data_IF_601130820986
#
_entry.id   IF_601130820986
#
_cell.length_a   1.000
_cell.length_b   1.000
_cell.length_c   1.000
_cell.angle_alpha   90.00
_cell.angle_beta   90.00
_cell.angle_gamma   90.00
#
_symmetry.space_group_name_H-M   'P 1'
#
loop_
_entity.id
_entity.type
_entity.pdbx_description
1 polymer ?
#
# COMPACT_ATOMS: atom_id res chain seq x y z
N UNK A 1 18.46 -15.08 5.35
CA UNK A 1 18.65 -13.88 6.17
C UNK A 1 17.89 -14.53 7.71
N UNK A 2 18.37 -13.97 8.91
CA UNK A 2 17.51 -14.54 9.94
C UNK A 2 17.71 -13.20 11.38
N UNK A 3 16.05 -13.40 11.98
CA UNK A 3 16.40 -12.27 12.95
C UNK A 3 15.51 -13.01 13.61
N UNK A 4 15.04 -12.11 15.13
CA UNK A 4 14.93 -12.78 15.94
C UNK A 4 13.62 -12.11 17.01
N UNK A 5 12.42 -12.02 17.39
CA UNK A 5 11.99 -11.66 18.02
C UNK A 5 11.95 -11.13 19.43
N UNK A 6 11.72 -9.58 19.51
CA UNK A 6 11.85 -9.00 20.98
C UNK A 6 11.19 -8.88 21.77
N UNK A 7 10.80 -8.71 23.01
CA UNK A 7 9.84 -7.53 23.51
C UNK A 7 10.09 -6.24 23.65
N UNK A 8 9.34 -5.30 22.81
CA UNK A 8 9.74 -3.68 23.03
C UNK A 8 8.06 -3.23 23.61
N UNK A 9 8.66 -2.62 24.55
CA UNK A 9 7.50 -2.24 26.05
C UNK A 9 6.25 -3.28 26.26
N UNK A 10 5.36 -3.11 25.40
CA UNK A 10 4.14 -4.18 26.07
C UNK A 10 3.83 -5.07 25.10
N UNK A 11 4.77 -4.69 23.65
CA UNK A 11 4.67 -5.81 22.41
C UNK A 11 5.74 -6.82 22.13
N UNK A 12 5.69 -7.72 21.58
CA UNK A 12 6.28 -8.05 20.16
C UNK A 12 6.74 -7.42 19.17
N UNK A 13 8.22 -7.24 18.80
CA UNK A 13 8.76 -6.66 17.66
C UNK A 13 9.76 -7.58 16.96
N UNK A 14 10.31 -7.12 15.88
CA UNK A 14 11.23 -7.57 15.18
C UNK A 14 11.92 -6.56 14.76
N UNK A 15 13.69 -6.82 14.31
CA UNK A 15 14.18 -5.44 13.73
C UNK A 15 14.55 -6.42 12.54
N UNK A 16 13.87 -5.61 11.65
CA UNK A 16 14.39 -5.35 9.63
C UNK A 16 15.57 -5.44 9.35
N UNK A 17 16.58 -6.29 9.14
CA UNK A 17 17.70 -5.84 8.49
C UNK A 17 17.27 -4.67 7.13
N UNK A 18 18.44 -3.80 7.82
CA UNK A 18 18.47 -2.88 6.58
C UNK A 18 18.49 -2.91 4.88
N UNK A 19 19.02 -4.19 5.09
CA UNK A 19 19.48 -4.66 3.58
C UNK A 19 17.92 -5.41 2.79
N UNK A 20 16.60 -5.25 3.68
CA UNK A 20 15.43 -5.38 2.97
C UNK A 20 14.47 -3.90 2.92
N UNK A 21 15.66 -2.97 3.15
CA UNK A 21 14.91 -1.56 2.45
C UNK A 21 13.17 -0.95 2.61
N UNK A 22 12.83 -1.25 3.95
CA UNK A 22 11.62 -1.17 4.41
C UNK A 22 11.60 0.78 4.56
N UNK A 23 10.58 1.70 4.27
CA UNK A 23 10.58 2.81 4.75
C UNK A 23 9.95 2.87 6.16
N UNK A 24 11.13 3.89 6.91
CA UNK A 24 11.24 4.28 8.15
C UNK A 24 9.85 5.48 8.20
N UNK A 25 8.97 5.68 9.11
CA UNK A 25 7.94 6.51 9.34
C UNK A 25 6.55 5.95 8.14
N UNK A 26 6.91 4.65 8.09
CA UNK A 26 5.53 4.36 7.23
C UNK A 26 4.59 3.36 7.80
N UNK A 27 3.45 3.49 7.83
CA UNK A 27 2.10 2.37 8.46
C UNK A 27 2.52 0.87 7.66
N UNK A 28 2.40 -0.05 7.95
CA UNK A 28 2.21 -1.32 7.11
C UNK A 28 0.65 -2.36 7.85
N UNK A 29 0.28 -3.05 6.83
CA UNK A 29 -0.71 -3.88 7.59
C UNK A 29 -0.30 -5.39 7.56
N UNK A 30 -0.26 -5.86 8.68
CA UNK A 30 0.32 -6.91 9.01
C UNK A 30 -0.37 -8.10 8.87
N UNK A 31 -0.54 -9.32 8.20
CA UNK A 31 -1.21 -10.55 8.01
C UNK A 31 -0.85 -11.33 8.51
N UNK A 32 -1.44 -12.23 8.74
CA UNK A 32 -0.36 -14.03 8.92
C UNK A 32 -1.24 -14.56 7.84
N UNK A 33 -0.33 -15.58 7.30
CA UNK A 33 -0.63 -16.46 6.63
C UNK A 33 -0.16 -17.87 6.67
N UNK A 34 -0.90 -18.72 7.25
CA UNK A 34 -0.34 -19.85 7.77
C UNK A 34 0.84 -19.91 8.39
N UNK A 35 1.95 -20.08 8.93
CA UNK A 35 3.36 -19.93 9.66
C UNK A 35 3.79 -18.57 9.79
N UNK A 36 3.47 -17.96 8.34
CA UNK A 36 4.48 -16.54 7.76
C UNK A 36 3.47 -15.54 8.07
N UNK A 37 4.20 -14.44 8.37
CA UNK A 37 3.70 -12.82 8.88
C UNK A 37 4.28 -12.03 7.38
N UNK A 38 3.43 -11.74 6.59
CA UNK A 38 3.42 -10.82 5.85
C UNK A 38 3.30 -9.28 6.05
N UNK A 39 4.16 -8.47 5.87
CA UNK A 39 3.63 -7.13 6.17
C UNK A 39 3.44 -6.11 4.69
N UNK A 40 2.39 -5.70 4.40
CA UNK A 40 2.48 -4.92 3.17
C UNK A 40 2.64 -3.00 3.76
N UNK A 41 3.07 -2.64 3.17
CA UNK A 41 2.33 -0.99 2.91
C UNK A 41 1.16 -0.67 3.20
N UNK A 42 0.87 0.01 3.85
CA UNK A 42 -0.65 0.83 4.20
C UNK A 42 -0.41 2.15 3.15
N UNK A 43 -0.91 1.50 1.69
CA UNK A 43 -0.97 2.65 0.70
C UNK A 43 -2.51 3.25 1.11
N UNK A 44 -2.32 4.48 1.00
CA UNK A 44 -3.58 5.17 0.89
C UNK A 44 -4.41 4.29 -0.21
N UNK A 45 -5.82 4.54 0.14
CA UNK A 45 -6.88 3.93 -0.66
C UNK A 45 -7.30 5.52 -1.59
N UNK A 46 -6.60 5.26 -2.98
CA UNK A 46 -6.88 6.16 -4.10
C UNK A 46 -7.84 6.81 -4.48
N UNK A 47 -9.18 5.79 -4.03
CA UNK A 47 -10.28 6.51 -4.00
C UNK A 47 -10.93 7.37 -3.05
N UNK A 48 -9.90 7.42 -1.72
CA UNK A 48 -10.75 8.02 -0.40
C UNK A 48 -10.91 9.26 -0.41
N UNK A 49 -10.32 10.30 -1.35
CA UNK A 49 -10.24 12.01 -1.20
C UNK A 49 -10.52 11.99 -2.53
N UNK A 50 -12.01 12.64 -3.08
CA UNK A 50 -12.68 12.96 -3.93
C UNK A 50 -11.98 14.03 -4.43
N UNK A 51 -11.40 15.30 -3.93
CA UNK A 51 -10.38 16.44 -4.53
C UNK A 51 -9.00 15.74 -5.36
N UNK A 52 -8.64 14.90 -4.96
CA UNK A 52 -7.60 14.11 -5.80
C UNK A 52 -7.93 13.79 -7.09
N UNK A 53 -8.89 13.39 -7.31
CA UNK A 53 -9.99 13.03 -8.63
C UNK A 53 -10.36 14.44 -9.71
N UNK A 54 -10.85 15.75 -8.75
CA UNK A 54 -11.10 16.83 -9.27
C UNK A 54 -11.13 17.45 -10.64
N UNK A 55 -10.17 16.76 -10.87
CA UNK A 55 -10.11 17.14 -12.91
C UNK A 55 -9.31 16.18 -13.13
N UNK A 56 -9.67 14.88 -12.98
CA UNK A 56 -9.56 13.47 -13.74
C UNK A 56 -9.68 13.76 -15.22
N UNK A 57 -11.15 13.60 -14.95
CA UNK A 57 -12.38 13.70 -16.10
C UNK A 57 -12.51 15.05 -17.26
N UNK A 58 -11.12 15.91 -16.63
CA UNK A 58 -10.82 17.14 -17.41
C UNK A 58 -9.43 16.72 -18.72
N UNK A 59 -8.69 15.04 -17.59
CA UNK A 59 -7.81 14.89 -18.11
C UNK A 59 -7.44 13.97 -18.81
N UNK A 60 -8.94 13.42 -19.59
CA UNK A 60 -9.21 11.80 -20.41
C UNK A 60 -8.92 12.67 -21.68
N UNK A 61 -8.38 12.14 -22.40
CA UNK A 61 -8.22 12.19 -23.96
C UNK A 61 -9.74 12.50 -24.75
N UNK A 62 -9.50 12.51 -25.68
CA UNK A 62 -10.83 12.55 -26.80
C UNK A 62 -10.76 10.95 -27.59
N UNK A 63 -9.72 10.44 -27.39
CA UNK A 63 -9.77 8.80 -27.76
C UNK A 63 -10.54 7.92 -26.33
N UNK A 64 -9.85 8.52 -25.38
CA UNK A 64 -10.92 7.71 -24.12
C UNK A 64 -11.98 7.98 -24.28
N UNK A 65 -12.85 9.23 -24.30
CA UNK A 65 -14.21 9.58 -24.49
C UNK A 65 -14.89 8.40 -26.15
N UNK A 66 -14.16 8.34 -26.75
CA UNK A 66 -14.57 6.86 -27.60
C UNK A 66 -14.42 5.89 -27.35
N UNK A 67 -13.36 5.36 -26.43
CA UNK A 67 -14.21 3.95 -25.69
C UNK A 67 -14.79 3.66 -24.87
N UNK A 68 -15.32 4.97 -24.19
CA UNK A 68 -16.28 4.99 -22.88
C UNK A 68 -17.44 5.16 -23.79
N UNK A 69 -17.89 5.45 -24.89
CA UNK A 69 -19.18 5.64 -25.37
C UNK A 69 -19.07 4.82 -27.03
N UNK A 70 -18.54 3.48 -26.75
CA UNK A 70 -18.49 2.28 -27.43
C UNK A 70 -19.61 1.63 -27.11
N UNK A 71 -20.83 1.48 -27.65
CA UNK A 71 -21.58 0.29 -26.99
C UNK A 71 -21.28 -0.97 -27.74
N UNK A 72 -21.86 -1.44 -27.37
CA UNK A 72 -20.78 -3.40 -27.85
C UNK A 72 -21.12 -3.96 -29.05
#
# INVERSE_FOLDING_TARGET
MKTTTRKIGNSVGVIIPSEIKVQTNKSYEIYKVGEAIVMVPNKEDLFKNPEDWKDFRQSITQEDDEWDQMED
#
